data_IF_397579093885
#
_entry.id   IF_397579093885
#
_cell.length_a   1.000
_cell.length_b   1.000
_cell.length_c   1.000
_cell.angle_alpha   90.00
_cell.angle_beta   90.00
_cell.angle_gamma   90.00
#
_symmetry.space_group_name_H-M   'P 1'
#
loop_
_entity.id
_entity.type
_entity.pdbx_description
1 polymer ?
#
# COMPACT_ATOMS: atom_id res chain seq x y z
N UNK A 1 -25.95 -30.32 -47.06
CA UNK A 1 -26.95 -29.78 -48.23
C UNK A 1 -27.30 -28.53 -46.98
N UNK A 2 -27.07 -26.90 -46.98
CA UNK A 2 -27.85 -26.13 -46.38
C UNK A 2 -27.70 -25.63 -44.83
N UNK A 3 -26.58 -25.04 -44.35
CA UNK A 3 -26.44 -23.37 -44.01
C UNK A 3 -27.84 -23.16 -43.37
N UNK A 4 -27.73 -22.55 -42.05
CA UNK A 4 -27.79 -21.33 -41.46
C UNK A 4 -27.13 -20.84 -39.71
N UNK A 5 -26.28 -20.50 -39.75
CA UNK A 5 -25.75 -18.97 -39.48
C UNK A 5 -26.69 -18.73 -37.80
N UNK A 6 -25.46 -18.84 -36.67
CA UNK A 6 -26.35 -17.61 -35.76
C UNK A 6 -26.70 -17.00 -35.31
N UNK A 7 -27.33 -16.78 -34.20
CA UNK A 7 -27.94 -15.86 -33.14
C UNK A 7 -28.38 -16.55 -31.85
N UNK A 8 -26.76 -16.88 -30.96
CA UNK A 8 -27.56 -17.03 -29.63
C UNK A 8 -26.99 -16.18 -28.51
N UNK A 9 -28.42 -15.11 -28.17
CA UNK A 9 -28.21 -13.77 -27.33
C UNK A 9 -27.63 -14.85 -25.95
N UNK A 10 -26.68 -13.99 -25.46
CA UNK A 10 -25.68 -13.65 -24.43
C UNK A 10 -26.76 -13.41 -23.40
N UNK A 11 -27.80 -14.25 -22.62
CA UNK A 11 -28.37 -13.54 -21.38
C UNK A 11 -27.71 -12.75 -20.60
N UNK A 12 -27.20 -11.74 -20.74
CA UNK A 12 -26.47 -10.83 -19.75
C UNK A 12 -27.57 -10.79 -18.47
N UNK A 13 -27.60 -11.47 -17.79
CA UNK A 13 -27.59 -11.28 -15.98
C UNK A 13 -27.42 -9.76 -15.57
N UNK A 14 -28.24 -8.69 -15.74
CA UNK A 14 -28.48 -7.49 -15.39
C UNK A 14 -28.17 -7.77 -13.76
N UNK A 15 -26.96 -7.54 -13.54
CA UNK A 15 -26.92 -7.24 -12.13
C UNK A 15 -27.60 -6.00 -11.97
N UNK A 16 -27.97 -5.75 -10.43
CA UNK A 16 -28.49 -4.22 -9.91
C UNK A 16 -27.51 -3.17 -10.27
N UNK A 17 -27.64 -2.61 -11.47
CA UNK A 17 -26.60 -1.08 -10.86
C UNK A 17 -27.53 -0.54 -9.89
N UNK A 18 -26.66 0.59 -9.00
CA UNK A 18 -27.21 0.94 -7.78
C UNK A 18 -27.95 2.11 -8.22
N UNK A 19 -29.19 1.90 -7.89
CA UNK A 19 -30.53 2.86 -7.91
C UNK A 19 -30.62 3.85 -6.60
N UNK A 20 -30.42 4.95 -7.03
CA UNK A 20 -30.65 6.23 -6.11
C UNK A 20 -32.15 5.78 -6.54
N UNK A 21 -32.57 5.16 -4.85
CA UNK A 21 -34.23 4.87 -4.92
C UNK A 21 -34.86 5.96 -4.23
N UNK A 22 -35.85 7.09 -4.70
CA UNK A 22 -36.27 8.15 -4.59
C UNK A 22 -37.21 7.31 -3.45
N UNK A 23 -37.60 7.09 -2.48
CA UNK A 23 -38.47 6.71 -1.62
C UNK A 23 -39.24 7.78 -0.85
N UNK A 24 -40.03 8.36 -1.67
CA UNK A 24 -41.34 8.88 -1.28
C UNK A 24 -42.14 7.94 0.09
N UNK A 25 -41.80 8.30 1.36
CA UNK A 25 -42.86 8.19 2.15
C UNK A 25 -43.92 8.97 2.60
N UNK A 26 -45.31 8.26 1.52
CA UNK A 26 -46.78 8.64 1.99
C UNK A 26 -47.00 7.93 3.24
N UNK A 27 -46.61 9.13 4.54
CA UNK A 27 -47.42 8.42 5.80
C UNK A 27 -49.23 8.53 5.28
N UNK A 28 -49.59 7.33 5.03
CA UNK A 28 -50.63 7.07 5.08
C UNK A 28 -51.97 7.60 6.52
N UNK A 29 -52.23 8.63 6.52
CA UNK A 29 -52.56 9.00 7.80
C UNK A 29 -54.55 8.15 7.01
N UNK A 30 -54.83 7.21 8.25
CA UNK A 30 -56.13 6.37 8.24
C UNK A 30 -57.23 7.76 8.23
N UNK A 31 -58.09 8.03 7.45
CA UNK A 31 -59.55 8.62 8.17
C UNK A 31 -60.85 8.37 7.21
N UNK A 32 -61.77 7.57 7.85
CA UNK A 32 -63.01 7.46 7.78
C UNK A 32 -63.94 8.04 7.48
N UNK A 33 -65.19 8.27 6.32
CA UNK A 33 -65.89 8.83 6.56
C UNK A 33 -66.12 10.11 5.15
N UNK A 34 -67.05 10.04 4.47
CA UNK A 34 -68.40 10.88 4.56
C UNK A 34 -67.94 11.80 3.27
N UNK A 35 -68.15 11.96 1.70
CA UNK A 35 -68.79 12.39 0.89
C UNK A 35 -69.29 14.33 1.24
N UNK A 36 -68.64 14.59 -0.02
CA UNK A 36 -68.37 15.60 -0.92
C UNK A 36 -69.21 17.11 -0.48
N UNK A 37 -68.86 18.03 -0.55
CA UNK A 37 -68.72 19.41 -1.59
C UNK A 37 -68.59 20.80 -0.74
N UNK A 38 -67.90 21.76 -1.43
CA UNK A 38 -67.54 22.92 -1.42
C UNK A 38 -66.89 23.72 -2.09
N UNK A 39 -66.90 24.31 -3.28
CA UNK A 39 -65.23 25.38 -3.56
C UNK A 39 -65.16 25.78 -2.39
N UNK A 40 -63.93 25.98 -2.58
CA UNK A 40 -62.82 27.19 -2.50
C UNK A 40 -61.66 26.94 -2.88
N UNK A 41 -60.90 27.92 -3.41
CA UNK A 41 -59.50 27.90 -4.23
C UNK A 41 -58.81 28.55 -2.92
N UNK A 42 -58.30 27.89 -2.44
CA UNK A 42 -56.80 28.19 -2.05
C UNK A 42 -55.78 27.47 -2.21
N UNK A 43 -55.36 27.05 -3.69
CA UNK A 43 -54.24 26.37 -3.09
C UNK A 43 -53.28 26.74 -2.47
N UNK A 44 -53.19 26.58 -1.73
CA UNK A 44 -51.89 26.74 -0.62
C UNK A 44 -50.73 25.23 -1.48
N UNK A 45 -49.85 26.18 -2.56
CA UNK A 45 -48.85 25.44 -2.85
C UNK A 45 -47.99 24.91 -1.76
N UNK A 46 -48.83 23.60 -0.64
CA UNK A 46 -48.05 22.77 0.16
C UNK A 46 -46.77 22.48 -0.92
N UNK A 47 -45.70 23.04 -0.53
CA UNK A 47 -43.98 22.63 -0.56
C UNK A 47 -43.97 21.56 0.13
N UNK A 48 -44.20 20.36 -0.32
CA UNK A 48 -44.06 19.09 0.42
C UNK A 48 -42.11 19.28 -0.11
N UNK A 49 -41.70 19.54 1.46
CA UNK A 49 -40.69 19.44 1.73
C UNK A 49 -39.84 18.36 0.93
N UNK A 50 -39.38 17.69 0.14
CA UNK A 50 -38.88 16.01 0.00
C UNK A 50 -37.95 16.42 0.50
N UNK A 51 -37.55 14.93 0.85
CA UNK A 51 -36.36 14.54 1.33
C UNK A 51 -35.52 13.72 0.08
N UNK A 52 -34.53 13.86 -0.27
CA UNK A 52 -33.36 12.68 -0.74
C UNK A 52 -32.76 12.33 -0.32
N UNK A 53 -33.08 10.66 -0.46
CA UNK A 53 -32.18 9.48 0.20
C UNK A 53 -31.16 9.48 -0.81
N UNK A 54 -29.81 9.59 0.00
CA UNK A 54 -28.26 9.25 -0.31
C UNK A 54 -28.27 7.69 0.32
N UNK A 55 -28.70 6.87 -0.13
CA UNK A 55 -28.05 5.45 0.27
C UNK A 55 -26.65 4.96 0.11
N UNK A 56 -26.02 4.83 0.71
CA UNK A 56 -24.46 3.69 0.29
C UNK A 56 -25.12 2.58 0.59
N UNK A 57 -24.41 1.77 -0.85
CA UNK A 57 -24.36 0.59 -0.86
C UNK A 57 -23.41 -0.22 -0.01
N UNK A 58 -23.63 -1.49 0.54
CA UNK A 58 -23.01 -1.93 1.49
C UNK A 58 -21.52 -2.42 0.66
N UNK A 59 -21.73 -2.24 -0.47
CA UNK A 59 -20.37 -2.60 -2.06
C UNK A 59 -19.79 -1.83 -2.26
N UNK A 60 -19.67 -0.96 -1.62
CA UNK A 60 -18.56 0.93 -1.71
C UNK A 60 -17.37 0.50 -1.05
N UNK A 61 -17.77 -0.06 -0.01
CA UNK A 61 -16.70 -0.57 1.06
C UNK A 61 -16.28 -1.70 0.99
N UNK A 62 -16.86 -2.31 -0.35
CA UNK A 62 -15.68 -3.78 -1.02
C UNK A 62 -14.11 -2.94 -1.17
N UNK A 63 -13.63 -3.63 -0.73
CA UNK A 63 -11.43 -3.64 -0.70
C UNK A 63 -11.54 -4.31 -2.21
N UNK A 64 -12.36 -4.46 -2.88
CA UNK A 64 -11.81 -5.31 -4.52
C UNK A 64 -11.27 -4.43 -5.22
N UNK A 65 -10.05 -4.43 -5.95
CA UNK A 65 -9.51 -3.27 -7.08
C UNK A 65 -10.66 -3.09 -7.93
N UNK A 66 -11.20 -3.56 -8.03
CA UNK A 66 -12.25 -3.60 -9.68
C UNK A 66 -13.23 -2.59 -9.51
N UNK A 67 -13.29 -2.56 -7.74
CA UNK A 67 -14.27 -1.63 -7.21
C UNK A 67 -14.25 0.10 -6.91
N UNK A 68 -13.00 0.44 -7.92
CA UNK A 68 -12.85 2.24 -8.13
C UNK A 68 -13.90 2.97 -8.82
N UNK A 69 -14.36 1.88 -9.76
CA UNK A 69 -15.31 2.79 -10.62
C UNK A 69 -16.18 3.42 -9.41
N UNK A 70 -16.81 2.16 -8.82
CA UNK A 70 -18.05 2.65 -8.23
C UNK A 70 -17.79 3.71 -7.05
N UNK A 71 -16.69 4.01 -6.41
CA UNK A 71 -16.33 5.28 -5.85
C UNK A 71 -16.33 6.64 -6.65
N UNK A 72 -15.58 6.33 -7.92
CA UNK A 72 -16.18 7.50 -9.16
C UNK A 72 -17.90 7.67 -8.74
N UNK A 73 -18.40 6.67 -9.54
CA UNK A 73 -19.75 7.05 -9.86
C UNK A 73 -20.54 7.47 -8.89
N UNK A 74 -20.16 6.91 -7.39
CA UNK A 74 -20.68 7.43 -6.56
C UNK A 74 -20.70 9.30 -6.03
N UNK A 75 -19.67 9.52 -6.97
CA UNK A 75 -18.87 10.90 -6.88
C UNK A 75 -19.74 11.82 -7.76
N UNK A 76 -20.44 11.42 -8.41
CA UNK A 76 -20.66 11.68 -10.20
C UNK A 76 -22.34 11.69 -9.57
N UNK A 77 -22.41 10.76 -8.78
CA UNK A 77 -23.93 10.88 -8.28
C UNK A 77 -24.07 11.71 -7.91
N UNK A 78 -23.41 11.84 -6.49
CA UNK A 78 -23.27 13.17 -5.63
C UNK A 78 -23.31 14.67 -6.49
N UNK A 79 -22.54 14.73 -6.99
CA UNK A 79 -22.55 16.17 -7.92
C UNK A 79 -23.49 16.15 -8.87
N UNK A 80 -24.64 15.33 -9.09
CA UNK A 80 -26.04 15.26 -9.41
C UNK A 80 -27.21 16.14 -8.70
N UNK A 81 -26.81 16.39 -7.15
CA UNK A 81 -27.51 17.23 -6.07
C UNK A 81 -28.35 18.42 -6.59
N UNK A 82 -27.02 19.01 -7.06
CA UNK A 82 -27.37 20.48 -7.13
C UNK A 82 -28.23 20.69 -8.27
N UNK A 83 -28.65 19.74 -9.16
CA UNK A 83 -29.35 19.84 -10.15
C UNK A 83 -30.91 19.22 -9.83
N UNK A 84 -30.95 18.40 -8.56
CA UNK A 84 -32.47 18.06 -8.12
C UNK A 84 -33.56 18.96 -8.19
N UNK A 85 -34.69 19.04 -8.53
CA UNK A 85 -35.53 19.37 -8.39
C UNK A 85 -35.90 20.72 -7.22
N UNK A 86 -36.62 22.14 -7.19
CA UNK A 86 -36.47 22.69 -6.02
C UNK A 86 -37.78 21.95 -4.74
N UNK A 87 -38.17 21.02 -4.74
CA UNK A 87 -39.27 19.95 -4.62
C UNK A 87 -38.62 19.42 -3.17
N UNK A 88 -36.92 19.09 -3.52
CA UNK A 88 -36.18 18.56 -2.81
C UNK A 88 -35.61 19.37 -2.20
N UNK A 89 -35.61 19.65 -0.55
CA UNK A 89 -35.13 20.94 0.19
C UNK A 89 -33.85 20.04 1.16
N UNK A 90 -33.97 18.78 1.63
CA UNK A 90 -33.40 17.77 2.13
C UNK A 90 -32.80 16.59 1.70
N UNK A 91 -31.71 16.11 1.91
CA UNK A 91 -30.68 15.14 1.56
C UNK A 91 -30.60 14.48 2.89
N UNK A 92 -30.92 13.24 2.78
CA UNK A 92 -30.64 12.06 3.65
C UNK A 92 -29.72 11.15 3.07
N UNK A 93 -28.37 11.10 4.51
CA UNK A 93 -27.49 10.22 3.92
C UNK A 93 -27.22 8.84 4.67
N UNK A 94 -27.06 7.98 4.18
CA UNK A 94 -27.31 6.69 4.86
C UNK A 94 -26.07 6.02 4.41
N UNK A 95 -25.33 5.57 5.30
CA UNK A 95 -24.50 4.75 5.68
C UNK A 95 -24.40 3.31 6.19
N UNK A 96 -24.84 2.43 5.91
CA UNK A 96 -25.44 1.73 6.97
C UNK A 96 -24.30 0.71 7.69
N UNK A 97 -23.13 0.59 7.02
CA UNK A 97 -22.13 -0.09 7.28
C UNK A 97 -21.58 0.33 8.45
N UNK A 98 -21.08 1.65 8.08
CA UNK A 98 -20.62 2.52 9.83
C UNK A 98 -21.98 3.05 10.18
N UNK A 99 -23.29 2.79 10.08
CA UNK A 99 -23.79 3.64 11.44
C UNK A 99 -24.42 5.36 10.98
N UNK A 100 -24.06 5.27 9.81
CA UNK A 100 -24.78 6.80 9.57
C UNK A 100 -25.51 7.07 8.99
N UNK A 101 -26.34 8.05 9.67
CA UNK A 101 -27.47 8.30 9.41
C UNK A 101 -28.00 10.03 9.67
N UNK A 102 -27.92 10.76 8.60
CA UNK A 102 -28.27 12.11 8.55
C UNK A 102 -28.50 12.82 7.69
N UNK A 103 -29.35 13.87 8.37
CA UNK A 103 -30.12 14.50 7.31
C UNK A 103 -29.60 15.83 7.18
N UNK A 104 -29.64 16.89 6.23
CA UNK A 104 -29.06 17.75 6.05
C UNK A 104 -29.94 18.54 5.02
N UNK A 105 -30.40 20.10 5.64
CA UNK A 105 -30.64 21.06 4.49
C UNK A 105 -29.79 20.88 2.78
N UNK A 106 -30.62 20.87 1.69
CA UNK A 106 -29.37 21.01 0.25
C UNK A 106 -28.70 21.77 0.21
N UNK A 107 -29.13 23.19 0.43
CA UNK A 107 -28.39 24.12 0.86
C UNK A 107 -27.62 24.05 0.96
N UNK A 108 -27.13 23.38 2.59
CA UNK A 108 -25.97 23.43 3.33
C UNK A 108 -25.09 22.16 2.84
N UNK A 109 -26.22 21.00 2.11
CA UNK A 109 -25.39 20.31 1.36
C UNK A 109 -24.54 20.57 0.26
N UNK A 110 -24.73 21.15 -0.33
CA UNK A 110 -24.31 21.33 -1.59
C UNK A 110 -22.80 22.55 -1.75
N UNK A 111 -23.36 23.74 -0.23
CA UNK A 111 -22.01 24.80 -0.20
C UNK A 111 -21.14 23.91 0.47
N UNK A 112 -21.36 23.25 1.88
CA UNK A 112 -20.53 22.52 2.78
C UNK A 112 -19.77 20.91 2.30
N UNK A 113 -20.65 20.55 1.81
CA UNK A 113 -20.44 19.01 1.51
C UNK A 113 -19.37 18.63 -0.03
N UNK A 114 -20.41 18.88 -1.12
CA UNK A 114 -20.08 19.03 -2.16
C UNK A 114 -18.93 19.95 -3.03
N UNK A 115 -19.43 20.94 -2.20
CA UNK A 115 -17.48 22.21 -2.72
C UNK A 115 -16.66 21.60 -2.16
N UNK A 116 -16.77 21.59 -0.66
CA UNK A 116 -15.62 20.65 -0.33
C UNK A 116 -14.41 19.62 -0.80
N UNK A 117 -15.77 18.86 -1.09
CA UNK A 117 -15.16 17.39 -1.61
C UNK A 117 -14.25 17.21 -3.14
N UNK A 118 -14.82 18.69 -3.61
CA UNK A 118 -14.37 18.88 -4.96
C UNK A 118 -13.11 19.80 -4.81
N UNK A 119 -12.92 21.13 -4.12
CA UNK A 119 -12.18 22.13 -4.05
C UNK A 119 -11.38 21.74 -3.30
N UNK A 120 -11.28 21.05 -1.99
CA UNK A 120 -10.45 20.91 -1.00
C UNK A 120 -9.06 19.71 -1.48
N UNK A 121 -7.67 19.94 -2.00
CA UNK A 121 -6.66 19.30 -2.57
C UNK A 121 -6.82 18.90 -1.23
N UNK A 122 -6.84 17.46 -1.43
CA UNK A 122 -5.82 16.41 0.03
C UNK A 122 -5.31 15.20 -0.60
N UNK A 123 -3.79 15.08 -0.40
CA UNK A 123 -3.69 13.86 -1.12
C UNK A 123 -3.11 12.95 -0.06
N UNK A 124 -3.42 11.35 0.47
CA UNK A 124 -2.44 10.45 0.92
C UNK A 124 -1.04 10.10 0.61
N UNK A 125 -0.19 10.26 0.82
CA UNK A 125 1.50 10.19 0.71
C UNK A 125 1.72 9.09 1.84
N UNK A 126 2.12 7.62 1.43
CA UNK A 126 3.18 7.19 2.49
C UNK A 126 4.52 7.99 2.86
N UNK A 127 4.78 8.69 3.98
CA UNK A 127 5.89 9.07 4.45
C UNK A 127 6.63 7.80 5.14
N UNK A 128 7.05 7.23 4.80
CA UNK A 128 8.46 6.18 5.37
C UNK A 128 9.52 6.97 5.30
N UNK A 129 10.83 6.82 5.81
CA UNK A 129 11.91 7.32 5.62
C UNK A 129 12.84 6.46 4.54
N UNK A 130 13.33 6.75 3.56
CA UNK A 130 13.71 6.14 2.22
C UNK A 130 14.80 4.93 2.77
N UNK A 131 15.51 5.35 4.09
CA UNK A 131 16.26 4.09 4.34
C UNK A 131 15.45 3.13 6.34
N UNK A 132 14.23 2.80 5.67
CA UNK A 132 13.14 1.92 6.35
C UNK A 132 14.37 0.41 6.70
N UNK A 133 14.31 -0.17 7.47
CA UNK A 133 15.09 -1.39 7.72
C UNK A 133 14.01 -2.30 7.59
N UNK A 134 14.69 -3.45 6.39
CA UNK A 134 14.35 -4.43 5.67
C UNK A 134 14.51 -5.76 6.87
N UNK A 135 13.71 -6.65 7.60
CA UNK A 135 14.11 -7.50 8.08
C UNK A 135 14.20 -9.00 7.03
N UNK A 136 15.05 -9.80 6.81
CA UNK A 136 14.53 -10.75 5.85
C UNK A 136 14.78 -12.24 6.74
N UNK A 137 13.29 -12.65 6.77
CA UNK A 137 12.99 -13.48 7.28
C UNK A 137 12.12 -14.43 6.67
N UNK A 138 12.66 -15.08 5.66
CA UNK A 138 11.68 -16.11 4.44
C UNK A 138 11.29 -17.34 5.71
N UNK A 139 10.40 -17.86 5.18
CA UNK A 139 9.31 -18.81 5.88
C UNK A 139 9.12 -20.00 4.73
N UNK A 140 9.03 -19.71 3.77
CA UNK A 140 8.88 -20.43 1.86
C UNK A 140 10.01 -20.37 1.36
N UNK A 141 9.81 -21.53 0.72
CA UNK A 141 10.98 -21.25 -1.15
C UNK A 141 10.57 -19.63 -1.58
N UNK A 142 9.03 -19.25 -1.77
CA UNK A 142 8.67 -18.51 -2.30
C UNK A 142 9.30 -17.08 -1.81
N UNK A 143 9.13 -16.49 -0.70
CA UNK A 143 9.63 -16.01 0.00
C UNK A 143 11.32 -15.59 0.27
N UNK A 144 11.92 -17.22 0.34
CA UNK A 144 13.55 -17.21 -0.09
C UNK A 144 13.69 -16.63 -1.39
N UNK A 145 13.11 -16.72 -2.31
CA UNK A 145 13.80 -16.32 -3.53
C UNK A 145 13.50 -15.07 -3.78
N UNK A 146 12.07 -14.20 -3.33
CA UNK A 146 11.85 -13.37 -3.45
C UNK A 146 12.85 -12.46 -2.64
N UNK A 147 13.82 -12.99 -1.42
CA UNK A 147 14.65 -12.39 -0.29
C UNK A 147 16.18 -12.44 -1.61
N UNK A 148 16.71 -13.66 -2.45
CA UNK A 148 17.39 -13.24 -2.98
C UNK A 148 17.22 -11.92 -4.26
N UNK A 149 16.32 -12.48 -4.81
CA UNK A 149 16.06 -10.99 -5.83
C UNK A 149 15.99 -9.65 -5.41
N UNK A 150 15.47 -9.49 -3.64
CA UNK A 150 16.16 -8.06 -2.95
C UNK A 150 17.31 -7.77 -2.89
N UNK A 151 18.00 -8.90 -2.17
CA UNK A 151 19.02 -8.54 -2.21
C UNK A 151 20.03 -7.99 -3.33
N UNK A 152 19.66 -9.24 -4.06
CA UNK A 152 20.31 -8.77 -5.68
C UNK A 152 20.21 -7.15 -6.16
N UNK A 153 18.59 -7.09 -5.86
CA UNK A 153 18.47 -5.52 -6.46
C UNK A 153 18.60 -3.96 -5.90
N UNK A 154 18.94 -4.71 -4.38
CA UNK A 154 19.75 -3.13 -3.74
C UNK A 154 20.77 -3.44 -3.67
N UNK A 155 22.04 -4.17 -4.32
CA UNK A 155 23.19 -4.40 -3.69
C UNK A 155 23.73 -4.61 -5.24
N UNK A 156 23.50 -4.79 -6.16
CA UNK A 156 24.14 -4.91 -7.70
C UNK A 156 23.92 -3.43 -7.74
N UNK A 157 25.21 -2.87 -8.64
CA UNK A 157 26.04 -1.70 -8.81
C UNK A 157 26.29 -0.93 -7.55
N UNK A 158 25.94 -1.20 -6.02
CA UNK A 158 25.99 -0.70 -5.06
C UNK A 158 27.54 -0.30 -4.88
N UNK A 159 27.37 0.90 -4.57
CA UNK A 159 28.83 1.85 -4.25
C UNK A 159 29.33 1.37 -2.55
N UNK A 160 30.87 0.24 -2.51
CA UNK A 160 31.45 0.13 -1.45
C UNK A 160 32.28 0.96 -1.45
N UNK A 161 32.97 1.35 -0.44
CA UNK A 161 34.67 1.64 -0.19
C UNK A 161 35.43 0.51 -0.33
N UNK A 162 36.62 1.01 -0.83
CA UNK A 162 37.59 0.14 -0.86
C UNK A 162 38.08 -0.09 0.07
N UNK A 163 38.54 -0.06 1.32
CA UNK A 163 38.83 0.26 2.63
C UNK A 163 37.99 -1.09 3.58
N UNK A 164 36.86 -0.81 3.28
CA UNK A 164 35.93 -1.92 3.58
C UNK A 164 36.04 -3.36 2.77
N UNK A 165 35.89 -3.32 1.22
CA UNK A 165 35.78 -4.51 1.01
C UNK A 165 36.88 -4.92 0.78
N UNK A 166 38.16 -4.18 0.30
CA UNK A 166 39.56 -5.22 -0.38
C UNK A 166 39.88 -5.19 1.11
N UNK A 167 40.18 -4.07 2.14
CA UNK A 167 40.79 -4.39 3.51
C UNK A 167 39.98 -5.20 4.48
N UNK A 168 39.06 -4.74 5.16
CA UNK A 168 38.70 -5.23 6.58
C UNK A 168 37.96 -6.77 6.10
N UNK A 169 37.09 -6.78 5.12
CA UNK A 169 36.21 -7.55 4.82
C UNK A 169 37.09 -9.02 4.15
N UNK A 170 38.23 -8.47 3.33
CA UNK A 170 39.33 -9.59 3.09
C UNK A 170 40.07 -9.95 3.49
N UNK A 171 40.56 -8.98 5.00
CA UNK A 171 41.45 -9.75 5.67
C UNK A 171 40.93 -10.70 6.96
N UNK A 172 39.07 -10.80 7.17
CA UNK A 172 38.43 -11.31 7.94
C UNK A 172 38.21 -12.88 7.13
N UNK A 173 38.03 -12.55 5.61
CA UNK A 173 38.14 -14.01 4.90
C UNK A 173 39.48 -15.02 4.94
N UNK A 174 40.31 -13.90 5.07
CA UNK A 174 41.63 -14.35 4.95
C UNK A 174 42.11 -15.43 6.11
N UNK A 175 41.75 -14.48 7.38
CA UNK A 175 41.90 -15.19 8.90
C UNK A 175 40.96 -16.38 8.59
N UNK A 176 40.02 -16.32 7.92
CA UNK A 176 38.91 -17.43 8.33
C UNK A 176 39.09 -18.98 7.34
N UNK A 177 39.97 -18.83 6.27
CA UNK A 177 40.58 -19.90 5.36
C UNK A 177 41.22 -20.72 6.22
N UNK A 178 40.60 -22.09 6.15
CA UNK A 178 41.53 -23.19 6.92
C UNK A 178 42.70 -23.77 6.22
N UNK A 179 43.32 -23.98 7.12
CA UNK A 179 44.97 -24.00 6.88
C UNK A 179 44.79 -25.38 5.86
N UNK A 180 46.15 -26.01 4.94
CA UNK A 180 46.08 -26.85 4.04
C UNK A 180 45.06 -27.06 3.22
N UNK A 181 44.22 -26.46 2.77
CA UNK A 181 43.02 -26.23 1.41
C UNK A 181 44.64 -25.85 0.30
N UNK A 182 44.50 -26.91 -0.58
CA UNK A 182 45.52 -26.32 -1.90
C UNK A 182 44.51 -25.20 -2.84
N UNK A 183 46.06 -24.26 -3.11
CA UNK A 183 45.53 -22.88 -3.29
C UNK A 183 44.55 -22.84 -4.58
N UNK A 184 44.14 -23.86 -5.13
CA UNK A 184 43.45 -23.75 -6.34
C UNK A 184 41.88 -23.90 -6.20
N UNK A 185 41.53 -23.84 -4.81
CA UNK A 185 40.13 -23.66 -3.96
C UNK A 185 40.24 -21.85 -3.61
N UNK A 186 41.36 -21.33 -3.07
CA UNK A 186 41.22 -20.32 -2.36
C UNK A 186 41.71 -18.99 -2.92
N UNK A 187 41.82 -19.18 -4.22
CA UNK A 187 42.08 -18.09 -5.18
C UNK A 187 41.09 -17.42 -5.70
N UNK A 188 39.71 -17.50 -4.82
CA UNK A 188 38.38 -16.68 -4.98
C UNK A 188 37.86 -16.28 -3.69
N UNK A 189 38.70 -16.39 -2.75
CA UNK A 189 37.91 -15.62 -1.23
C UNK A 189 37.16 -16.66 -0.83
N UNK A 190 36.65 -18.12 -1.34
CA UNK A 190 35.54 -18.98 -0.38
C UNK A 190 36.06 -19.52 0.80
N UNK A 191 34.52 -19.41 1.87
CA UNK A 191 35.08 -20.11 2.70
C UNK A 191 32.98 -20.74 3.09
N UNK A 192 33.34 -21.39 3.95
CA UNK A 192 31.91 -22.52 4.30
C UNK A 192 31.98 -22.18 5.93
N UNK A 193 30.60 -22.71 6.16
CA UNK A 193 30.09 -22.41 7.77
C UNK A 193 30.97 -24.42 8.06
N UNK A 194 30.22 -25.28 7.18
CA UNK A 194 30.53 -26.68 7.58
C UNK A 194 32.55 -26.70 7.77
N UNK A 195 32.87 -26.11 6.68
CA UNK A 195 34.82 -26.29 6.53
C UNK A 195 34.97 -25.83 8.34
N UNK A 196 34.19 -24.69 8.22
CA UNK A 196 35.01 -23.74 9.64
C UNK A 196 34.90 -24.71 11.04
N UNK A 197 33.71 -25.46 11.02
CA UNK A 197 33.30 -26.03 11.79
C UNK A 197 34.38 -27.08 12.16
N UNK A 198 34.76 -27.66 10.72
CA UNK A 198 35.70 -29.02 10.77
C UNK A 198 37.12 -28.93 10.66
N UNK A 199 37.25 -27.47 10.83
CA UNK A 199 38.48 -27.15 11.11
C UNK A 199 38.98 -25.92 12.17
N UNK A 200 38.19 -25.87 12.53
CA UNK A 200 38.37 -25.25 14.00
C UNK A 200 38.30 -23.81 13.81
N UNK A 201 37.90 -23.05 12.61
CA UNK A 201 37.49 -21.57 12.22
C UNK A 201 36.01 -21.11 12.57
N UNK A 202 35.39 -21.40 13.43
CA UNK A 202 34.19 -21.11 13.28
C UNK A 202 34.23 -19.48 13.87
N UNK A 203 34.54 -19.38 14.72
CA UNK A 203 35.15 -18.03 15.37
C UNK A 203 35.44 -16.99 14.12
N UNK A 204 36.50 -16.94 13.25
CA UNK A 204 37.07 -16.23 12.23
C UNK A 204 36.08 -16.07 11.30
N UNK A 205 35.25 -17.37 11.09
CA UNK A 205 34.28 -17.87 10.35
C UNK A 205 32.89 -16.57 10.53
N UNK A 206 32.43 -16.27 11.84
CA UNK A 206 31.33 -15.37 12.26
C UNK A 206 32.12 -14.04 12.59
N UNK A 207 32.89 -13.67 12.70
CA UNK A 207 33.73 -12.41 12.60
C UNK A 207 33.46 -12.24 11.19
N UNK A 208 33.50 -12.99 10.17
CA UNK A 208 33.14 -12.13 8.23
C UNK A 208 31.50 -12.19 8.30
N UNK A 209 31.05 -13.02 9.02
CA UNK A 209 29.36 -13.42 8.84
C UNK A 209 28.57 -11.59 9.86
N UNK A 210 29.55 -11.64 10.51
CA UNK A 210 29.04 -10.34 11.45
C UNK A 210 29.60 -8.97 10.20
N UNK A 211 30.28 -8.93 9.60
CA UNK A 211 31.17 -7.86 9.15
C UNK A 211 29.99 -7.53 7.89
N UNK A 212 30.09 -8.55 7.41
CA UNK A 212 28.54 -8.61 6.24
C UNK A 212 27.32 -8.37 6.82
N UNK A 213 26.83 -8.57 7.95
CA UNK A 213 25.42 -8.13 8.58
C UNK A 213 25.46 -7.08 8.87
N UNK A 214 26.47 -6.63 9.74
CA UNK A 214 26.37 -4.77 10.17
C UNK A 214 26.70 -4.13 8.60
N UNK A 215 27.46 -4.39 7.58
CA UNK A 215 27.92 -3.79 6.13
C UNK A 215 25.94 -3.97 5.78
N UNK A 216 25.25 -5.17 5.85
CA UNK A 216 23.74 -5.10 5.18
C UNK A 216 22.87 -4.03 5.85
N UNK A 217 22.95 -4.36 7.47
CA UNK A 217 22.41 -3.20 8.07
C UNK A 217 22.34 -1.90 8.17
N UNK A 218 23.69 -1.00 8.02
CA UNK A 218 24.02 0.15 7.82
C UNK A 218 23.61 0.27 6.47
N UNK A 219 23.13 -0.38 5.77
CA UNK A 219 22.55 -0.26 4.46
C UNK A 219 20.80 -0.70 4.11
N UNK A 220 20.15 -0.56 5.63
CA UNK A 220 19.06 -1.14 5.90
C UNK A 220 18.54 -2.03 5.45
N UNK A 221 19.38 -3.14 5.47
CA UNK A 221 18.72 -4.75 5.60
C UNK A 221 19.39 -5.63 6.43
N UNK A 222 18.67 -6.28 7.45
CA UNK A 222 18.82 -7.18 8.20
C UNK A 222 18.39 -8.60 7.83
N UNK A 223 19.50 -9.72 8.59
CA UNK A 223 19.27 -11.06 7.79
C UNK A 223 19.01 -11.42 9.75
N UNK A 224 17.88 -11.78 9.59
CA UNK A 224 17.27 -12.50 10.55
C UNK A 224 18.39 -13.44 11.51
N UNK A 225 18.16 -13.40 12.78
CA UNK A 225 19.15 -14.37 13.59
C UNK A 225 18.94 -15.86 13.22
N UNK A 226 18.03 -16.36 12.71
CA UNK A 226 17.78 -17.72 12.28
C UNK A 226 18.22 -18.47 10.69
N UNK A 227 18.31 -17.06 10.36
CA UNK A 227 19.26 -17.39 8.85
C UNK A 227 20.74 -17.34 9.18
N UNK A 228 21.09 -18.42 8.51
CA UNK A 228 22.58 -18.58 8.71
C UNK A 228 23.09 -18.01 6.82
N UNK A 229 24.13 -17.57 7.55
CA UNK A 229 25.16 -17.35 5.71
C UNK A 229 25.89 -18.91 6.04
N UNK A 230 25.51 -19.36 5.21
CA UNK A 230 26.55 -21.22 5.04
C UNK A 230 27.59 -21.21 4.01
N UNK A 231 27.67 -20.33 3.09
CA UNK A 231 28.87 -19.85 2.40
C UNK A 231 29.15 -18.15 1.81
N UNK A 232 30.41 -18.12 1.61
CA UNK A 232 30.79 -16.95 1.47
C UNK A 232 32.00 -16.94 0.42
N UNK A 233 31.71 -16.01 -0.54
CA UNK A 233 32.64 -15.83 -1.67
C UNK A 233 32.64 -14.54 -2.42
N UNK A 234 34.10 -13.87 -2.14
CA UNK A 234 34.41 -12.42 -2.44
C UNK A 234 35.35 -12.54 -3.69
N UNK A 235 35.48 -11.93 -5.21
CA UNK A 235 36.18 -11.73 -5.94
C UNK A 235 36.26 -10.09 -5.87
N UNK A 236 37.62 -10.13 -6.03
CA UNK A 236 38.08 -8.85 -6.10
C UNK A 236 38.65 -8.36 -7.39
N UNK A 237 38.64 -9.12 -8.30
CA UNK A 237 39.65 -9.67 -9.67
C UNK A 237 39.24 -8.81 -10.68
N UNK A 238 37.60 -9.40 -11.16
CA UNK A 238 37.22 -9.33 -12.60
C UNK A 238 35.61 -8.58 -12.01
N UNK A 239 35.57 -7.85 -11.40
CA UNK A 239 34.65 -6.67 -10.44
C UNK A 239 34.65 -7.46 -9.57
N UNK A 240 34.05 -6.12 -8.32
CA UNK A 240 33.64 -6.47 -7.34
C UNK A 240 32.85 -7.30 -7.00
N UNK A 241 32.55 -8.56 -6.32
CA UNK A 241 31.36 -9.11 -6.34
C UNK A 241 31.08 -10.03 -4.69
N UNK A 242 30.85 -9.68 -4.10
CA UNK A 242 30.23 -10.91 -2.53
C UNK A 242 29.37 -12.23 -2.96
N UNK A 243 29.58 -12.60 -3.28
CA UNK A 243 28.22 -14.06 -3.10
C UNK A 243 28.28 -14.36 -1.45
N UNK A 244 26.91 -14.60 -1.44
CA UNK A 244 26.44 -15.89 0.15
C UNK A 244 25.18 -16.41 -0.33
N UNK A 245 25.69 -17.48 0.50
CA UNK A 245 24.33 -18.45 0.56
C UNK A 245 23.65 -18.27 1.88
N UNK A 246 22.36 -18.27 2.14
CA UNK A 246 21.08 -18.22 3.09
C UNK A 246 20.93 -19.36 3.09
N UNK A 247 20.84 -19.98 4.78
CA UNK A 247 19.96 -21.09 4.89
C UNK A 247 19.31 -21.03 6.20
N UNK A 248 17.95 -21.39 6.23
CA UNK A 248 16.92 -21.23 7.26
C UNK A 248 16.16 -22.54 7.61
N UNK A 249 16.44 -23.34 8.65
CA UNK A 249 16.03 -24.50 8.84
C UNK A 249 16.29 -25.60 7.96
N UNK A 250 15.12 -25.93 6.80
CA UNK A 250 15.21 -27.21 5.57
C UNK A 250 15.50 -26.07 4.01
N UNK A 251 15.67 -25.02 3.96
CA UNK A 251 15.10 -23.96 3.17
C UNK A 251 17.11 -23.44 2.91
N UNK A 252 17.45 -23.42 1.75
CA UNK A 252 18.44 -22.75 1.26
C UNK A 252 18.64 -22.49 -0.11
N UNK A 253 19.26 -21.44 -0.02
CA UNK A 253 19.08 -20.24 -1.45
C UNK A 253 20.56 -20.48 -1.98
N UNK A 254 20.11 -19.91 -3.56
CA UNK A 254 21.04 -20.30 -4.49
C UNK A 254 22.20 -19.21 -3.91
N UNK A 255 23.45 -19.30 -4.64
CA UNK A 255 24.39 -18.42 -4.97
C UNK A 255 23.72 -16.83 -4.85
N UNK A 256 23.69 -15.83 -3.86
CA UNK A 256 23.13 -14.82 -4.03
C UNK A 256 24.49 -14.11 -4.16
N UNK A 257 24.86 -13.71 -5.61
CA UNK A 257 25.73 -12.75 -5.74
C UNK A 257 25.62 -11.05 -6.20
N UNK A 258 26.28 -10.55 -4.95
CA UNK A 258 25.57 -9.17 -5.07
C UNK A 258 27.15 -8.55 -5.35
N UNK A 259 26.73 -7.65 -6.75
CA UNK A 259 28.38 -6.81 -7.70
C UNK A 259 27.79 -5.67 -7.05
N UNK A 260 29.17 -5.26 -6.65
CA UNK A 260 29.43 -3.53 -6.62
C UNK A 260 30.12 -3.30 -7.86
N UNK A 261 30.09 -2.06 -7.29
CA UNK A 261 30.47 -0.68 -8.05
C UNK A 261 31.74 -0.07 -7.26
N UNK A 262 32.65 0.02 -7.99
CA UNK A 262 33.93 0.68 -7.72
C UNK A 262 33.62 1.75 -7.76
N UNK A 263 33.87 2.99 -6.68
CA UNK A 263 33.63 4.58 -6.91
C UNK A 263 35.13 4.84 -7.50
N UNK A 264 35.22 5.70 -8.60
CA UNK A 264 35.89 6.67 -9.56
C UNK A 264 36.90 7.19 -8.88
N UNK A 265 36.53 7.82 -7.34
CA UNK A 265 37.29 8.38 -6.79
C UNK A 265 37.17 7.82 -5.02
N UNK A 266 37.72 8.42 -4.10
CA UNK A 266 37.29 8.02 -2.66
C UNK A 266 35.75 8.74 -2.39
N UNK A 267 34.99 8.28 -2.03
CA UNK A 267 33.81 9.04 -1.59
C UNK A 267 33.53 8.43 -0.15
N UNK A 268 33.59 10.09 0.42
CA UNK A 268 32.66 10.25 1.99
C UNK A 268 31.51 8.97 1.91
N UNK A 269 31.33 8.27 3.07
CA UNK A 269 29.88 7.56 3.96
C UNK A 269 29.01 7.96 3.16
N UNK A 270 28.88 9.68 3.48
CA UNK A 270 27.23 10.23 3.21
C UNK A 270 27.46 10.37 1.33
N UNK A 271 28.19 11.06 0.88
CA UNK A 271 28.07 10.57 -0.71
C UNK A 271 27.68 9.04 -1.27
N UNK A 272 28.59 7.90 -0.53
CA UNK A 272 27.83 6.71 -0.92
C UNK A 272 26.57 6.46 -0.47
N UNK A 273 26.25 6.91 0.46
CA UNK A 273 24.66 6.55 1.33
C UNK A 273 23.84 7.39 -0.05
N UNK A 274 24.11 8.54 -0.45
CA UNK A 274 23.36 9.42 -1.37
C UNK A 274 23.46 8.96 -2.79
N UNK A 275 24.43 8.59 -3.13
CA UNK A 275 24.37 7.62 -4.34
C UNK A 275 23.72 6.22 -4.65
N UNK A 276 23.65 5.71 -3.48
CA UNK A 276 23.15 4.20 -3.14
C UNK A 276 21.60 4.66 -2.98
N UNK A 277 21.47 5.18 -2.64
CA UNK A 277 19.76 5.69 -2.27
C UNK A 277 18.93 5.04 -3.20
N UNK A 278 19.52 5.86 -4.70
CA UNK A 278 18.77 5.72 -5.76
C UNK A 278 18.38 4.01 -5.96
N UNK A 279 19.47 2.80 -5.42
CA UNK A 279 19.48 1.73 -5.55
C UNK A 279 18.31 1.14 -4.89
N UNK A 280 18.14 1.66 -3.22
CA UNK A 280 17.20 1.46 -2.23
C UNK A 280 15.54 0.73 -2.57
N UNK A 281 15.39 0.07 -2.91
CA UNK A 281 13.89 -1.19 -3.03
C UNK A 281 13.17 -0.15 -2.44
N UNK A 282 13.29 0.15 -0.76
CA UNK A 282 12.17 0.68 -0.11
C UNK A 282 11.95 2.65 -0.46
N UNK A 283 13.34 2.65 -0.96
CA UNK A 283 12.85 4.61 -1.77
C UNK A 283 11.81 4.20 -2.98
N UNK A 284 12.03 2.65 -3.64
CA UNK A 284 11.39 2.30 -5.23
C UNK A 284 10.15 2.03 -5.26
N UNK A 285 9.50 1.45 -3.63
CA UNK A 285 8.75 0.83 -3.17
C UNK A 285 7.82 2.04 -3.32
N UNK A 286 8.16 3.46 -2.06
CA UNK A 286 7.84 4.25 -1.88
C UNK A 286 7.17 5.31 -3.16
N UNK A 287 8.02 5.46 -3.88
CA UNK A 287 7.29 6.14 -4.66
C UNK A 287 6.94 5.14 -5.79
N UNK A 288 6.61 4.18 -6.35
CA UNK A 288 5.63 3.18 -6.91
C UNK A 288 4.30 3.57 -5.85
N UNK A 289 4.26 3.11 -4.89
CA UNK A 289 2.77 3.23 -3.89
C UNK A 289 2.39 4.58 -3.96
N UNK A 290 3.26 5.60 -3.58
CA UNK A 290 2.76 7.25 -4.12
C UNK A 290 2.18 7.41 -5.30
N UNK A 291 2.70 6.71 -6.55
CA UNK A 291 2.44 6.87 -7.44
C UNK A 291 0.94 6.86 -7.82
N UNK A 292 1.05 5.29 -7.06
CA UNK A 292 -0.39 4.62 -7.06
C UNK A 292 -1.22 5.32 -6.72
N UNK A 293 -1.06 5.65 -5.17
CA UNK A 293 -2.28 6.91 -4.43
C UNK A 293 -2.30 8.08 -4.95
N UNK A 294 -1.79 8.36 -6.06
CA UNK A 294 -1.91 9.91 -6.73
C UNK A 294 -2.62 9.54 -7.83
N UNK A 295 -2.40 8.11 -8.55
CA UNK A 295 -3.13 7.60 -9.79
C UNK A 295 -4.77 7.91 -9.60
N UNK A 296 -5.49 8.42 -10.98
CA UNK A 296 -6.58 8.54 -11.06
C UNK A 296 -8.06 7.38 -10.76
N UNK A 297 -7.29 6.31 -10.41
CA UNK A 297 -8.18 5.61 -9.87
C UNK A 297 -8.73 5.73 -8.39
N UNK A 298 -7.37 6.35 -7.80
CA UNK A 298 -8.12 6.52 -6.46
C UNK A 298 -8.64 7.48 -6.12
N UNK A 299 -8.08 8.54 -7.21
CA UNK A 299 -8.94 9.99 -6.96
C UNK A 299 -10.87 10.08 -6.28
N UNK A 300 -11.81 9.28 -6.54
CA UNK A 300 -12.87 8.70 -6.35
C UNK A 300 -12.96 8.38 -4.76
N UNK A 301 -11.89 7.50 -4.40
CA UNK A 301 -11.62 7.01 -3.29
C UNK A 301 -11.49 8.21 -2.13
N UNK A 302 -10.67 9.46 -2.42
CA UNK A 302 -9.94 10.24 -1.67
C UNK A 302 -11.47 11.21 -1.46
N UNK A 303 -11.92 11.44 -2.59
CA UNK A 303 -13.28 12.45 -2.41
C UNK A 303 -14.35 11.56 -1.34
N UNK A 304 -14.10 10.37 -2.13
CA UNK A 304 -15.29 9.39 -0.78
C UNK A 304 -14.56 9.53 0.86
N UNK A 305 -13.55 9.35 1.20
CA UNK A 305 -13.09 9.42 2.48
C UNK A 305 -13.65 11.26 2.82
N UNK A 306 -12.94 12.06 2.01
CA UNK A 306 -13.46 13.81 2.78
C UNK A 306 -14.90 13.85 2.73
N UNK A 307 -15.93 12.87 1.73
CA UNK A 307 -17.38 12.90 1.95
C UNK A 307 -17.39 12.11 3.47
N UNK A 308 -17.14 10.96 3.89
CA UNK A 308 -17.32 10.52 5.31
C UNK A 308 -17.30 11.45 6.25
N UNK A 309 -16.17 12.16 6.39
CA UNK A 309 -15.71 12.88 7.37
C UNK A 309 -16.79 14.36 7.25
N UNK A 310 -16.85 14.78 6.12
CA UNK A 310 -18.00 15.78 6.33
C UNK A 310 -19.79 15.70 6.48
N UNK A 311 -19.78 14.28 6.69
CA UNK A 311 -21.20 13.76 6.95
C UNK A 311 -21.24 13.15 8.16
N UNK A 312 -20.32 12.48 8.92
CA UNK A 312 -20.36 12.64 10.43
C UNK A 312 -20.05 13.74 11.22
N UNK A 313 -21.15 14.29 11.41
CA UNK A 313 -21.17 15.79 12.33
C UNK A 313 -20.76 15.82 13.98
N UNK A 314 -20.29 14.28 14.22
CA UNK A 314 -19.99 14.16 15.47
C UNK A 314 -18.64 13.92 15.74
N UNK A 315 -17.90 13.48 14.67
CA UNK A 315 -16.58 12.94 14.95
C UNK A 315 -16.44 11.63 14.99
N UNK A 316 -17.81 10.58 15.58
CA UNK A 316 -17.84 9.29 16.09
C UNK A 316 -17.66 8.38 15.37
N UNK A 317 -17.06 8.28 14.15
CA UNK A 317 -16.46 8.13 13.18
C UNK A 317 -15.21 7.76 12.50
N UNK A 318 -14.12 8.49 12.86
CA UNK A 318 -12.91 8.44 13.12
C UNK A 318 -11.85 7.32 12.73
N UNK A 319 -12.42 6.43 14.20
CA UNK A 319 -11.89 5.13 14.09
C UNK A 319 -12.42 4.05 13.03
N UNK A 320 -13.68 4.33 12.59
CA UNK A 320 -14.16 3.67 11.31
C UNK A 320 -13.94 3.88 10.27
N UNK A 321 -13.51 4.62 9.92
CA UNK A 321 -12.92 6.14 8.28
C UNK A 321 -11.31 5.43 8.56
N UNK A 322 -10.50 5.16 9.50
CA UNK A 322 -9.47 5.19 9.45
C UNK A 322 -9.32 3.48 9.18
N UNK A 323 -9.86 2.69 9.56
CA UNK A 323 -10.36 1.00 9.75
C UNK A 323 -10.07 0.81 7.86
N UNK A 324 -11.26 1.57 7.40
CA UNK A 324 -11.97 1.61 6.04
C UNK A 324 -10.74 1.57 5.06
N UNK A 325 -10.05 2.84 5.30
CA UNK A 325 -9.07 3.42 4.77
C UNK A 325 -7.63 2.49 4.53
N UNK A 326 -7.32 1.71 5.65
CA UNK A 326 -6.45 1.00 5.87
C UNK A 326 -6.68 -0.59 5.34
N UNK A 327 -7.63 -1.00 5.49
CA UNK A 327 -8.09 -2.00 4.78
C UNK A 327 -7.67 -2.09 3.90
N UNK A 328 -8.22 -0.90 2.94
CA UNK A 328 -8.75 -0.95 1.21
C UNK A 328 -6.95 -0.77 0.92
N UNK A 329 -6.21 0.30 1.37
CA UNK A 329 -4.81 0.16 1.05
C UNK A 329 -4.04 -0.39 1.40
N UNK A 330 -4.13 -1.31 2.72
CA UNK A 330 -3.39 -2.61 2.58
C UNK A 330 -3.52 -3.84 1.39
N UNK A 331 -4.90 -3.76 1.35
CA UNK A 331 -5.22 -5.37 0.04
C UNK A 331 -4.35 -4.31 -1.05
N UNK A 332 -4.68 -3.34 -1.63
CA UNK A 332 -4.09 -2.35 -2.98
C UNK A 332 -2.33 -2.87 -2.35
N UNK A 333 -1.98 -2.81 -1.66
CA UNK A 333 -0.36 -2.72 -1.39
C UNK A 333 -0.46 -4.37 -1.66
N UNK A 334 -0.89 -5.31 -1.22
CA UNK A 334 -0.66 -7.10 -0.93
C UNK A 334 -0.87 -7.20 -2.78
N UNK A 335 -1.17 -6.57 -3.54
CA UNK A 335 -1.97 -7.00 -4.89
C UNK A 335 -1.01 -6.52 -6.42
N UNK A 336 0.05 -5.59 -5.69
CA UNK A 336 0.58 -4.83 -6.47
C UNK A 336 2.39 -5.83 -6.53
N UNK A 337 1.78 -6.29 -8.13
CA UNK A 337 3.09 -7.59 -8.55
C UNK A 337 4.49 -6.72 -8.36
N UNK A 338 4.53 -5.92 -8.13
CA UNK A 338 6.24 -5.33 -8.16
C UNK A 338 6.80 -5.29 -6.83
N UNK A 339 5.97 -5.62 -5.62
CA UNK A 339 6.46 -5.12 -4.15
C UNK A 339 6.63 -6.69 -3.51
N UNK A 340 7.54 -7.67 -2.93
CA UNK A 340 7.60 -8.48 -2.65
C UNK A 340 6.94 -8.86 -1.28
N UNK A 341 6.81 -10.23 -1.44
CA UNK A 341 5.03 -10.12 -0.15
C UNK A 341 5.62 -9.33 1.16
N UNK A 342 7.14 -10.06 1.12
CA UNK A 342 6.94 -9.56 2.74
C UNK A 342 7.62 -7.92 2.93
N UNK A 343 7.78 -7.71 2.24
CA UNK A 343 7.70 -5.55 1.39
C UNK A 343 6.60 -5.10 1.73
N UNK A 344 5.56 -6.17 1.48
CA UNK A 344 4.28 -5.33 1.47
C UNK A 344 3.44 -5.40 2.70
N UNK A 345 3.76 -6.63 3.26
CA UNK A 345 3.59 -6.97 4.62
C UNK A 345 4.10 -5.95 5.59
N UNK A 346 5.37 -5.56 5.58
CA UNK A 346 5.98 -4.47 6.46
C UNK A 346 5.50 -3.10 6.19
N UNK A 347 5.57 -2.58 4.60
CA UNK A 347 5.00 -1.41 4.37
C UNK A 347 3.67 -1.44 4.88
N UNK A 348 2.59 -2.56 4.98
CA UNK A 348 0.93 -2.01 5.60
C UNK A 348 1.70 -2.15 6.84
N UNK A 349 1.75 -2.54 7.75
CA UNK A 349 2.43 -2.60 9.30
C UNK A 349 2.18 -1.30 9.59
N UNK A 350 3.41 -0.55 8.62
CA UNK A 350 3.78 1.12 9.19
C UNK A 350 2.65 2.26 8.84
N UNK A 351 1.65 1.39 7.48
CA UNK A 351 0.21 2.54 7.03
C UNK A 351 -0.25 2.81 8.16
N UNK A 352 -0.78 1.90 9.43
CA UNK A 352 -1.66 2.28 10.16
C UNK A 352 -1.92 3.79 10.49
N UNK A 353 -0.75 4.13 11.16
CA UNK A 353 -0.43 5.49 12.03
C UNK A 353 -0.25 6.36 11.03
N UNK A 354 -0.22 6.34 9.73
CA UNK A 354 0.25 7.43 8.68
C UNK A 354 -1.51 7.84 8.49
N UNK A 355 -2.31 6.16 8.18
CA UNK A 355 -3.87 6.37 7.86
C UNK A 355 -4.54 7.56 9.00
N UNK A 356 -4.15 7.31 10.36
CA UNK A 356 -4.46 7.92 11.49
C UNK A 356 -4.61 9.73 11.40
N UNK A 357 -3.02 9.55 11.34
CA UNK A 357 -2.70 11.09 10.93
C UNK A 357 -3.12 11.63 9.69
N UNK A 358 -3.64 11.05 8.67
CA UNK A 358 -4.17 11.26 7.40
C UNK A 358 -5.82 11.91 7.46
N UNK A 359 -6.49 10.94 8.65
CA UNK A 359 -7.90 11.12 8.52
C UNK A 359 -7.87 12.20 9.96
N UNK A 360 -7.23 12.59 10.61
CA UNK A 360 -7.15 13.76 11.43
C UNK A 360 -6.95 15.21 10.99
N UNK A 361 -6.06 15.06 9.79
CA UNK A 361 -5.90 16.44 9.26
C UNK A 361 -6.61 16.26 8.39
N UNK A 362 -7.62 15.62 7.73
CA UNK A 362 -8.66 15.48 6.80
C UNK A 362 -9.99 16.04 7.57
N UNK A 363 -10.14 15.34 8.85
CA UNK A 363 -11.14 16.11 9.42
C UNK A 363 -10.57 17.70 10.01
N UNK A 364 -9.41 17.81 10.66
CA UNK A 364 -9.21 19.63 10.79
C UNK A 364 -9.50 20.35 9.63
N UNK A 365 -9.14 19.96 8.38
CA UNK A 365 -9.11 20.69 7.28
C UNK A 365 -10.09 21.23 6.51
N UNK A 366 -10.95 20.14 7.04
CA UNK A 366 -13.13 19.77 6.52
C UNK A 366 -13.63 20.67 7.51
N UNK A 367 -13.51 20.76 8.94
CA UNK A 367 -14.67 20.99 9.86
C UNK A 367 -13.80 22.05 10.36
N UNK A 368 -12.49 22.30 9.98
CA UNK A 368 -11.84 23.39 10.61
C UNK A 368 -12.66 24.89 9.91
N UNK A 369 -12.76 25.99 10.61
CA UNK A 369 -13.56 26.94 10.69
C UNK A 369 -12.98 27.76 9.49
#
# INVERSE_FOLDING_TARGET
MKLKLFTKFIALSTVPILGVVASCSKNEVKNENETQKGKDQTLEKENKNKTYDVEFSNNILSTDLNSYNKYNEFIEGLNEIPKLSNEYNKINVRVPKLELNEVFEKEYFEREVITKINNVNLKFNIDEPESSLITLNPKTETELKEAEKLLQKNFNNYYVNKLWFEGTLKDKIEKAKPAGLKEKLINNGKITLEKSEEKGKLKEYNDVVNEIKEFLKKHNVIIDDNIKISEINQNIKSGWSLNIKLKSANLESKSIKLDFKKPDAELTEEQLKNKNLSNSITKKVKLKVNEFLDGPKLKGFFKFVKFLVLVDKNGVLSIKITDVIYEILSKVIQQLDFIPSFLAKITIQKLRPQVEKFVDKVVMLLRGK
#
